data_IF_812716968440
#
_entry.id   IF_812716968440
#
_cell.length_a   1.000
_cell.length_b   1.000
_cell.length_c   1.000
_cell.angle_alpha   90.00
_cell.angle_beta   90.00
_cell.angle_gamma   90.00
#
_symmetry.space_group_name_H-M   'P 1'
#
loop_
_entity.id
_entity.type
_entity.pdbx_description
1 polymer ?
#
# COMPACT_ATOMS: atom_id res chain seq x y z
N UNK A 1 16.01 7.81 0.28
CA UNK A 1 14.95 7.47 -0.58
C UNK A 1 13.68 7.03 0.53
N UNK A 2 12.72 7.25 0.10
CA UNK A 2 11.75 6.63 0.59
C UNK A 2 11.37 5.25 0.47
N UNK A 3 11.48 4.01 1.18
CA UNK A 3 11.09 2.71 0.36
C UNK A 3 9.40 3.00 -0.02
N UNK A 4 9.05 2.43 -0.89
CA UNK A 4 7.73 1.60 -1.26
C UNK A 4 7.33 0.16 -0.87
N UNK A 5 5.83 0.41 -0.28
CA UNK A 5 5.93 -0.76 0.19
C UNK A 5 4.30 -1.22 -0.18
N UNK A 6 4.53 -2.28 -1.28
CA UNK A 6 2.80 -2.63 -1.99
C UNK A 6 2.42 -3.83 -1.09
N UNK A 7 0.81 -3.60 -0.66
CA UNK A 7 0.23 -4.95 0.45
C UNK A 7 -0.77 -5.45 -0.18
N UNK A 8 0.05 -6.63 -0.87
CA UNK A 8 -0.89 -7.63 -1.68
C UNK A 8 -1.02 -8.95 -1.08
N UNK A 9 -0.73 -9.18 -0.08
CA UNK A 9 -0.97 -10.50 0.87
C UNK A 9 -2.31 -11.04 0.76
N UNK A 10 -2.96 -10.58 0.59
CA UNK A 10 -4.81 -10.66 0.37
C UNK A 10 -5.01 -12.14 -0.48
N UNK A 11 -5.93 -12.63 0.20
CA UNK A 11 -6.13 -13.92 -0.52
C UNK A 11 -7.29 -13.70 -1.82
N UNK A 12 -7.60 -12.66 -1.69
CA UNK A 12 -9.13 -12.62 -3.11
C UNK A 12 -10.31 -13.36 -2.90
N UNK A 13 -10.87 -13.82 -2.08
CA UNK A 13 -11.16 -15.32 -1.53
C UNK A 13 -12.63 -15.10 -2.84
N UNK A 14 -13.36 -13.92 -2.58
CA UNK A 14 -14.70 -13.15 -3.42
C UNK A 14 -14.19 -13.04 -4.75
N UNK A 15 -13.08 -12.79 -5.14
CA UNK A 15 -12.60 -12.52 -6.53
C UNK A 15 -11.90 -14.08 -7.08
N UNK A 16 -12.28 -15.07 -6.45
CA UNK A 16 -11.53 -16.55 -7.18
C UNK A 16 -10.05 -16.07 -6.92
N UNK A 17 -9.30 -15.62 -6.34
CA UNK A 17 -8.00 -15.87 -5.79
C UNK A 17 -7.27 -14.02 -5.55
N UNK A 18 -6.01 -14.25 -5.89
CA UNK A 18 -5.26 -13.05 -5.52
C UNK A 18 -5.83 -11.84 -6.61
N UNK A 19 -6.11 -10.84 -5.77
CA UNK A 19 -6.76 -10.02 -6.52
C UNK A 19 -5.81 -9.21 -7.53
N UNK A 20 -4.04 -9.27 -6.58
CA UNK A 20 -2.81 -8.71 -7.17
C UNK A 20 -2.90 -9.15 -8.26
N UNK A 21 -3.03 -10.39 -8.81
CA UNK A 21 -3.11 -11.03 -10.33
C UNK A 21 -4.01 -10.64 -11.46
N UNK A 22 -5.11 -9.96 -10.55
CA UNK A 22 -6.06 -9.16 -11.77
C UNK A 22 -5.56 -8.72 -13.09
N UNK A 23 -5.87 -8.50 -14.08
CA UNK A 23 -5.49 -7.53 -14.88
C UNK A 23 -6.01 -6.41 -15.22
N UNK A 24 -5.04 -5.31 -15.56
CA UNK A 24 -5.92 -3.82 -15.29
C UNK A 24 -5.22 -3.29 -16.65
N UNK A 25 -5.65 -2.94 -18.19
CA UNK A 25 -4.91 -2.17 -19.02
C UNK A 25 -3.25 -3.22 -19.33
N UNK A 26 -3.58 -4.96 -19.48
CA UNK A 26 -2.19 -5.82 -19.61
C UNK A 26 -1.66 -5.67 -18.69
N UNK A 27 -1.05 -4.95 -17.43
CA UNK A 27 -0.18 -5.72 -16.65
C UNK A 27 -1.16 -5.96 -14.92
N UNK A 28 -0.37 -7.00 -13.90
CA UNK A 28 -0.88 -7.02 -13.07
C UNK A 28 -1.30 -5.76 -12.38
N UNK A 29 -2.35 -5.80 -11.36
CA UNK A 29 -2.73 -5.11 -9.96
C UNK A 29 -1.52 -4.68 -9.34
N UNK A 30 -0.14 -6.04 -9.19
CA UNK A 30 0.60 -5.57 -8.71
C UNK A 30 1.39 -5.23 -9.49
N UNK A 31 2.05 -5.56 -10.76
CA UNK A 31 2.78 -5.06 -11.18
C UNK A 31 2.75 -2.80 -11.60
N UNK A 32 1.18 -3.17 -11.51
CA UNK A 32 1.15 -1.82 -11.76
C UNK A 32 1.44 -0.67 -10.54
N UNK A 33 0.88 -1.35 -9.24
CA UNK A 33 1.40 -0.81 -8.09
C UNK A 33 2.96 -0.62 -7.56
N UNK A 34 3.82 -1.55 -7.94
CA UNK A 34 5.32 -1.69 -7.89
C UNK A 34 5.69 -0.41 -8.98
N UNK A 35 5.10 -0.44 -10.27
CA UNK A 35 5.33 0.98 -11.25
C UNK A 35 5.13 2.05 -10.55
N UNK A 36 3.89 2.32 -10.14
CA UNK A 36 3.39 3.39 -9.75
C UNK A 36 4.23 4.59 -8.55
N UNK A 37 4.58 3.02 -7.71
CA UNK A 37 5.74 3.44 -6.46
C UNK A 37 7.33 4.10 -7.03
N UNK A 38 8.01 3.36 -7.83
CA UNK A 38 8.77 3.51 -8.96
C UNK A 38 8.24 4.86 -9.62
N UNK A 39 7.61 4.91 -10.39
CA UNK A 39 7.10 6.45 -11.11
C UNK A 39 6.94 7.83 -9.87
N UNK A 40 6.39 7.37 -8.92
CA UNK A 40 6.13 8.61 -7.87
C UNK A 40 8.13 8.68 -7.37
N UNK A 41 9.21 7.90 -7.33
CA UNK A 41 10.28 8.34 -6.80
C UNK A 41 10.64 7.48 -6.00
N UNK A 42 10.14 6.24 -5.15
CA UNK A 42 9.84 4.93 -4.26
C UNK A 42 11.38 4.45 -4.74
N UNK A 43 12.10 4.07 -3.57
CA UNK A 43 13.59 3.06 -3.77
C UNK A 43 14.12 2.73 -2.58
N UNK A 44 14.12 1.42 -2.41
CA UNK A 44 13.33 0.24 -3.00
C UNK A 44 12.48 -0.01 -2.91
N UNK A 45 11.79 -1.12 -3.40
CA UNK A 45 10.37 -1.54 -3.62
C UNK A 45 9.95 -2.45 -3.25
N UNK A 46 9.30 -2.43 -2.46
CA UNK A 46 8.60 -4.18 -1.82
C UNK A 46 7.28 -4.86 -1.88
N UNK A 47 7.52 -5.78 -2.91
CA UNK A 47 5.99 -6.11 -2.87
C UNK A 47 5.39 -7.35 -1.54
N UNK A 48 4.82 -7.62 -0.54
CA UNK A 48 4.29 -8.35 0.56
C UNK A 48 2.83 -9.16 -0.32
N UNK A 49 3.44 -10.43 -0.40
CA UNK A 49 2.73 -11.45 -1.20
C UNK A 49 2.51 -12.27 -0.47
N UNK A 50 1.20 -12.95 -0.49
CA UNK A 50 0.92 -14.69 0.34
C UNK A 50 1.46 -15.50 -0.56
N UNK A 51 1.33 -17.17 -0.33
CA UNK A 51 1.93 -17.97 -1.11
C UNK A 51 1.68 -18.40 -2.26
N UNK A 52 1.51 -17.79 -3.49
CA UNK A 52 1.36 -17.47 -4.78
C UNK A 52 2.04 -16.88 -5.69
N UNK A 53 2.75 -17.53 -6.70
CA UNK A 53 3.17 -16.99 -7.70
C UNK A 53 2.95 -15.68 -8.14
N UNK A 54 3.67 -14.49 -7.56
CA UNK A 54 3.32 -13.39 -8.57
C UNK A 54 3.47 -13.29 -9.58
N UNK A 55 4.51 -13.66 -10.64
CA UNK A 55 5.01 -13.50 -12.16
C UNK A 55 6.05 -12.82 -11.85
N UNK A 56 6.61 -11.98 -12.75
CA UNK A 56 7.52 -11.18 -12.95
C UNK A 56 7.10 -9.67 -12.17
N UNK A 57 7.53 -9.13 -11.25
CA UNK A 57 7.48 -7.70 -11.08
C UNK A 57 8.54 -7.05 -10.39
N UNK A 58 8.76 -5.80 -10.88
CA UNK A 58 9.95 -4.76 -10.10
C UNK A 58 9.98 -4.44 -9.33
N UNK A 59 9.94 -5.73 -8.13
CA UNK A 59 10.22 -5.49 -6.69
C UNK A 59 10.80 -6.64 -6.03
N UNK A 60 11.28 -5.96 -4.68
CA UNK A 60 12.09 -7.14 -3.56
C UNK A 60 10.78 -7.73 -2.87
N UNK A 61 10.53 -9.21 -3.68
CA UNK A 61 9.49 -9.87 -2.85
C UNK A 61 9.10 -10.12 -1.31
N UNK A 62 8.36 -9.84 -0.49
CA UNK A 62 8.19 -10.69 0.70
C UNK A 62 7.34 -11.41 1.06
N UNK A 63 6.97 -12.64 1.03
CA UNK A 63 5.80 -14.34 1.45
C UNK A 63 5.53 -13.90 2.93
N UNK A 64 4.35 -13.39 2.99
CA UNK A 64 3.58 -13.07 4.08
C UNK A 64 2.55 -14.47 4.55
N UNK A 65 3.71 -15.49 4.94
CA UNK A 65 3.28 -17.10 5.72
C UNK A 65 2.01 -16.73 6.80
N UNK A 66 1.63 -15.03 7.06
CA UNK A 66 1.16 -14.99 8.37
C UNK A 66 -0.43 -14.12 7.56
N UNK A 67 -0.30 -14.19 6.65
CA UNK A 67 -1.73 -13.27 5.98
C UNK A 67 -2.95 -13.83 6.14
N UNK A 68 -3.33 -14.87 6.39
CA UNK A 68 -4.52 -15.22 7.14
C UNK A 68 -4.97 -14.89 8.41
N UNK A 69 -3.72 -13.82 9.31
CA UNK A 69 -4.04 -13.29 10.17
C UNK A 69 -4.90 -11.63 9.93
N UNK A 70 -4.44 -10.83 8.70
CA UNK A 70 -5.16 -10.01 8.07
C UNK A 70 -4.12 -8.91 8.06
N UNK A 71 -4.51 -7.64 7.38
CA UNK A 71 -3.25 -6.45 7.03
C UNK A 71 -2.45 -5.92 8.16
N UNK A 72 -2.58 -6.27 9.46
CA UNK A 72 -1.25 -6.04 9.99
C UNK A 72 -0.07 -6.68 9.53
N UNK A 73 -0.10 -8.55 9.67
CA UNK A 73 0.59 -8.88 9.27
C UNK A 73 1.20 -8.84 8.12
N UNK A 74 0.90 -8.37 7.08
CA UNK A 74 1.41 -7.60 5.75
C UNK A 74 2.29 -6.45 5.95
N UNK A 75 1.94 -5.67 6.70
CA UNK A 75 2.49 -4.46 7.44
C UNK A 75 3.60 -4.62 7.94
N UNK A 76 3.75 -5.26 8.99
CA UNK A 76 4.99 -6.13 9.74
C UNK A 76 5.78 -6.88 9.03
N UNK A 77 5.19 -7.49 7.59
CA UNK A 77 6.12 -8.38 6.84
C UNK A 77 7.12 -7.59 5.97
N UNK A 78 5.93 -6.07 5.44
CA UNK A 78 6.84 -5.26 4.89
C UNK A 78 7.99 -4.42 5.16
N UNK A 79 7.85 -4.10 6.75
CA UNK A 79 8.73 -3.53 7.66
C UNK A 79 9.98 -3.68 8.30
N UNK A 80 9.75 -5.41 8.20
CA UNK A 80 10.82 -6.19 8.63
C UNK A 80 11.80 -6.30 7.72
N UNK A 81 11.12 -6.13 6.69
CA UNK A 81 12.16 -6.24 5.03
C UNK A 81 12.65 -4.89 4.76
N UNK A 82 12.30 -3.86 4.90
CA UNK A 82 12.87 -2.54 4.93
C UNK A 82 14.54 -2.12 5.27
N UNK A 83 15.23 -1.60 4.87
CA UNK A 83 16.32 -1.62 4.68
C UNK A 83 16.63 -0.62 6.22
N UNK A 84 17.87 -0.60 7.55
CA UNK A 84 17.68 0.06 8.48
C UNK A 84 17.89 1.28 8.24
N UNK A 85 18.22 1.96 7.12
CA UNK A 85 18.35 3.85 6.88
C UNK A 85 17.33 3.88 6.08
N UNK A 86 16.24 3.14 5.63
CA UNK A 86 15.19 4.15 5.06
C UNK A 86 14.40 5.05 6.25
N UNK A 87 14.33 6.71 5.91
CA UNK A 87 13.47 7.08 6.80
C UNK A 87 12.24 7.08 7.13
N UNK A 88 11.58 6.60 5.88
CA UNK A 88 9.82 6.45 5.94
C UNK A 88 9.76 5.58 4.93
N UNK A 89 8.51 4.64 5.26
CA UNK A 89 8.11 3.97 3.59
C UNK A 89 6.25 4.59 3.54
N UNK A 90 6.33 4.66 1.84
CA UNK A 90 4.95 4.71 1.54
C UNK A 90 4.40 3.49 1.37
N UNK A 91 3.38 3.11 1.68
CA UNK A 91 2.38 1.78 1.87
C UNK A 91 1.24 2.29 0.48
N UNK A 92 1.19 1.23 -0.23
CA UNK A 92 0.04 1.33 -0.95
C UNK A 92 -0.64 -0.15 -1.54
N UNK A 93 -1.67 -0.73 -1.55
CA UNK A 93 -2.66 -1.65 -1.59
C UNK A 93 -3.12 -1.66 -2.89
N UNK A 94 -3.21 -3.17 -3.71
CA UNK A 94 -3.38 -3.21 -5.02
C UNK A 94 -5.09 -2.82 -5.48
N UNK A 95 -5.76 -2.61 -4.46
CA UNK A 95 -7.32 -2.50 -4.60
C UNK A 95 -7.81 -1.19 -5.28
N UNK A 96 -6.58 -0.15 -5.22
CA UNK A 96 -7.27 1.08 -5.23
C UNK A 96 -7.15 1.39 -6.71
N UNK A 97 -7.64 1.34 -7.55
CA UNK A 97 -7.72 1.71 -9.09
C UNK A 97 -7.81 3.58 -9.49
N UNK A 98 -8.04 4.45 -8.44
CA UNK A 98 -7.49 5.76 -9.22
C UNK A 98 -6.73 6.14 -8.48
N UNK A 99 -5.57 5.43 -7.75
CA UNK A 99 -4.24 5.75 -7.41
C UNK A 99 -3.31 5.76 -8.73
N UNK A 100 -2.81 6.63 -8.67
CA UNK A 100 -1.80 7.27 -9.96
C UNK A 100 -0.45 7.91 -9.16
N UNK A 101 0.87 7.76 -10.26
CA UNK A 101 1.62 8.65 -9.87
C UNK A 101 2.07 9.73 -9.82
N UNK A 102 1.01 10.69 -9.81
CA UNK A 102 0.63 12.38 -9.65
C UNK A 102 0.35 12.22 -7.71
N UNK A 103 -0.31 11.71 -7.47
CA UNK A 103 -1.10 11.35 -6.44
C UNK A 103 -0.05 10.92 -5.43
N UNK A 104 1.20 10.00 -5.84
CA UNK A 104 1.71 9.44 -4.70
C UNK A 104 2.83 10.55 -4.99
N UNK A 105 3.20 11.05 -5.52
CA UNK A 105 4.25 12.21 -5.82
C UNK A 105 3.73 13.69 -4.63
N UNK A 106 2.67 13.46 -5.23
CA UNK A 106 1.72 14.97 -4.01
C UNK A 106 2.07 14.37 -2.29
N UNK A 107 1.95 13.16 -2.28
CA UNK A 107 1.39 13.07 -0.78
C UNK A 107 3.57 12.25 -0.19
N UNK A 108 4.20 11.95 -1.56
CA UNK A 108 5.48 12.18 -0.81
C UNK A 108 5.99 13.87 -0.53
N UNK A 109 5.50 14.78 -1.15
CA UNK A 109 5.68 15.98 -0.80
C UNK A 109 5.16 16.37 0.02
N UNK A 110 3.75 15.94 0.30
CA UNK A 110 3.05 16.25 1.98
C UNK A 110 4.53 15.78 2.95
N UNK A 111 4.60 14.86 2.89
CA UNK A 111 5.09 14.03 4.05
C UNK A 111 6.80 14.66 3.85
N UNK A 112 7.32 15.57 2.82
CA UNK A 112 8.38 15.86 2.83
C UNK A 112 8.84 17.33 3.89
N UNK A 113 7.44 18.18 3.85
CA UNK A 113 7.06 19.08 4.77
C UNK A 113 7.31 18.74 6.36
N UNK A 114 7.28 17.93 6.79
CA UNK A 114 7.17 17.91 7.92
C UNK A 114 7.99 16.30 8.31
N UNK A 115 8.90 15.29 8.11
CA UNK A 115 9.38 14.62 7.72
C UNK A 115 9.27 13.23 9.57
N UNK A 116 9.14 14.20 10.02
CA UNK A 116 8.58 13.53 11.61
C UNK A 116 7.02 13.17 11.98
N UNK A 117 5.81 14.00 10.93
CA UNK A 117 5.01 13.46 10.76
C UNK A 117 3.82 12.75 9.70
N UNK A 118 3.33 12.15 9.79
CA UNK A 118 2.95 10.85 9.12
C UNK A 118 2.10 11.72 7.97
N UNK A 119 1.75 11.21 6.37
CA UNK A 119 1.12 11.84 5.78
C UNK A 119 0.33 10.62 5.07
N UNK A 120 -0.90 11.19 4.71
CA UNK A 120 -1.98 9.77 4.74
C UNK A 120 -3.17 10.42 3.43
N UNK A 121 -3.65 9.77 2.23
CA UNK A 121 -4.60 10.21 1.63
C UNK A 121 -5.90 10.06 2.32
N UNK A 122 -6.90 11.30 2.35
CA UNK A 122 -8.11 11.40 3.02
C UNK A 122 -9.13 11.13 2.07
N UNK A 123 -10.24 10.25 2.12
CA UNK A 123 -11.54 9.84 1.04
C UNK A 123 -13.17 9.50 2.17
N UNK A 124 -14.14 9.96 1.65
CA UNK A 124 -14.99 10.11 2.74
C UNK A 124 -14.53 11.17 3.83
N UNK A 125 -14.99 10.35 5.23
CA UNK A 125 -14.88 10.87 6.46
C UNK A 125 -13.50 9.92 7.27
N UNK A 126 -12.72 9.44 6.01
CA UNK A 126 -11.91 9.11 7.08
C UNK A 126 -10.73 9.36 6.11
N UNK A 127 -9.08 8.86 6.66
CA UNK A 127 -7.90 8.51 6.23
C UNK A 127 -7.32 7.71 6.06
N UNK A 128 -6.20 7.08 5.41
CA UNK A 128 -5.42 5.56 4.97
C UNK A 128 -4.69 5.39 4.21
N UNK A 129 -4.64 4.43 3.59
CA UNK A 129 -3.53 4.35 2.61
C UNK A 129 -3.65 5.06 1.45
N UNK A 130 -3.07 5.62 0.52
CA UNK A 130 -1.65 5.64 0.41
C UNK A 130 -1.32 6.13 1.62
N UNK A 131 -0.31 6.13 2.48
CA UNK A 131 -0.11 6.70 3.21
C UNK A 131 1.79 6.71 3.47
N UNK A 132 2.52 7.63 3.80
CA UNK A 132 3.94 7.94 4.44
C UNK A 132 4.04 7.83 5.99
N UNK A 133 4.72 6.38 6.23
CA UNK A 133 5.16 6.51 7.35
C UNK A 133 6.26 6.91 8.17
N UNK A 134 7.18 7.73 8.39
CA UNK A 134 8.32 7.50 9.17
C UNK A 134 8.73 6.99 9.96
N UNK A 135 9.63 6.31 10.53
CA UNK A 135 10.44 5.20 10.36
C UNK A 135 10.29 5.27 12.32
N UNK A 136 10.43 6.79 13.04
CA UNK A 136 9.39 6.74 14.58
C UNK A 136 8.34 5.92 14.88
N UNK A 137 7.44 5.80 13.43
CA UNK A 137 6.25 5.17 13.49
C UNK A 137 6.47 3.43 13.69
N UNK A 138 7.51 3.12 12.81
CA UNK A 138 7.33 2.19 12.63
C UNK A 138 7.37 0.24 13.89
N UNK A 139 7.88 1.05 15.08
CA UNK A 139 7.71 -0.04 16.11
C UNK A 139 5.95 -0.08 16.75
N UNK A 140 5.54 0.86 16.74
CA UNK A 140 3.73 1.09 16.76
C UNK A 140 3.37 0.23 15.32
N UNK A 141 3.64 0.24 14.21
CA UNK A 141 3.29 -0.49 13.19
C UNK A 141 3.32 -1.63 13.27
N UNK A 142 4.45 -2.38 13.46
CA UNK A 142 5.25 -3.57 14.20
C UNK A 142 4.02 -4.22 15.73
N UNK A 143 3.76 -3.11 15.97
CA UNK A 143 2.73 -3.62 17.40
C UNK A 143 1.62 -3.98 16.84
N UNK A 144 0.95 -3.95 15.51
CA UNK A 144 -0.48 -4.06 15.12
C UNK A 144 -0.79 -5.45 14.74
N UNK A 145 -1.81 -5.67 15.22
CA UNK A 145 -2.86 -7.25 15.23
C UNK A 145 -3.97 -7.31 14.25
N UNK A 146 -3.81 -9.01 13.66
CA UNK A 146 -5.42 -8.82 12.83
C UNK A 146 -5.32 -8.19 11.88
N UNK A 147 -7.07 -7.49 11.12
CA UNK A 147 -7.18 -7.21 10.79
C UNK A 147 -6.91 -5.88 10.54
N UNK A 148 -6.13 -4.97 11.66
CA UNK A 148 -6.06 -3.40 11.88
C UNK A 148 -4.71 -2.95 10.73
N UNK A 149 -5.29 -2.20 9.69
CA UNK A 149 -4.19 -1.56 9.23
C UNK A 149 -4.08 -0.05 10.05
N UNK A 150 -2.67 0.81 9.67
CA UNK A 150 -2.31 2.18 10.18
C UNK A 150 -3.15 2.74 10.50
N UNK A 151 -4.42 2.85 10.11
CA UNK A 151 -5.45 3.98 10.07
C UNK A 151 -5.73 4.58 11.88
N UNK A 152 -5.62 3.48 12.54
CA UNK A 152 -5.32 3.94 14.06
C UNK A 152 -4.06 5.17 14.99
N UNK A 153 -2.82 4.38 14.23
CA UNK A 153 -1.59 5.32 14.39
C UNK A 153 -1.44 6.58 13.14
N UNK A 154 -2.30 6.77 12.13
CA UNK A 154 -2.38 7.96 11.25
C UNK A 154 -2.99 8.86 11.97
N UNK A 155 -4.47 8.78 13.08
CA UNK A 155 -5.53 9.38 13.05
C UNK A 155 -4.71 10.05 14.70
N UNK A 156 -4.12 9.27 16.07
CA UNK A 156 -3.25 9.36 16.68
C UNK A 156 -2.54 10.41 16.48
N UNK A 157 -1.53 10.51 15.43
CA UNK A 157 -0.57 11.04 14.93
C UNK A 157 -0.68 11.99 13.88
N UNK A 158 -2.07 12.55 14.15
CA UNK A 158 -2.91 13.77 13.03
C UNK A 158 -2.11 13.65 11.74
N UNK A 159 -1.83 12.60 11.31
CA UNK A 159 -1.44 12.59 10.06
C UNK A 159 -1.53 14.18 9.59
N UNK A 160 -0.83 14.80 8.14
CA UNK A 160 -1.32 14.90 7.23
C UNK A 160 -1.94 14.98 6.09
N UNK A 161 -2.86 15.11 5.86
CA UNK A 161 -4.66 14.42 5.08
C UNK A 161 -4.04 15.62 3.61
N UNK A 162 -3.63 13.65 2.33
CA UNK A 162 -4.00 15.19 0.84
C UNK A 162 -5.37 14.17 0.86
N UNK A 163 -6.17 15.63 0.23
CA UNK A 163 -7.76 14.98 -0.38
C UNK A 163 -7.47 14.25 -1.60
N UNK A 164 -8.21 12.62 -1.03
CA UNK A 164 -8.67 11.65 -2.40
C UNK A 164 -9.46 10.97 -2.46
N UNK A 165 -11.00 11.73 -2.73
CA UNK A 165 -12.06 11.06 -2.80
C UNK A 165 -12.31 9.84 -3.54
N UNK A 166 -11.63 9.88 -4.66
CA UNK A 166 -11.38 8.78 -5.75
C UNK A 166 -11.21 7.33 -4.93
N UNK A 167 -10.53 7.25 -3.57
CA UNK A 167 -9.85 6.83 -3.27
C UNK A 167 -11.38 5.50 -2.01
N UNK A 168 -12.39 5.84 -2.18
CA UNK A 168 -13.22 4.97 -1.83
C UNK A 168 -14.22 4.30 -2.08
N UNK A 169 -13.05 4.16 -3.97
CA UNK A 169 -13.59 2.87 -4.81
C UNK A 169 -13.09 2.16 -4.35
N UNK A 170 -12.87 0.76 -4.02
CA UNK A 170 -12.22 -0.34 -3.85
C UNK A 170 -12.31 -1.22 -5.18
N UNK A 171 -11.32 -2.19 -5.24
CA UNK A 171 -11.91 -3.19 -6.52
C UNK A 171 -12.34 -4.23 -5.49
N UNK A 172 -13.44 -4.40 -5.34
CA UNK A 172 -13.95 -5.91 -4.50
C UNK A 172 -13.93 -7.24 -4.60
N UNK A 173 -15.33 -6.70 -5.94
CA UNK A 173 -16.08 -7.86 -7.29
C UNK A 173 -15.00 -7.62 -8.47
N UNK A 174 -15.35 -9.12 -9.74
CA UNK A 174 -15.46 -9.27 -10.57
C UNK A 174 -15.97 -7.52 -11.06
N UNK A 175 -17.22 -7.32 -11.17
CA UNK A 175 -18.15 -6.75 -11.65
C UNK A 175 -17.08 -5.20 -11.67
N UNK A 176 -16.63 -5.00 -10.66
CA UNK A 176 -16.23 -3.68 -9.92
C UNK A 176 -14.67 -3.60 -11.52
N UNK A 177 -14.12 -4.39 -11.36
CA UNK A 177 -12.65 -4.65 -12.60
C UNK A 177 -13.76 -4.59 -13.60
N UNK A 178 -14.68 -5.20 -14.14
CA UNK A 178 -15.02 -5.00 -15.40
C UNK A 178 -15.94 -3.46 -15.93
N UNK A 179 -16.25 -2.47 -14.68
CA UNK A 179 -16.35 -1.20 -14.96
C UNK A 179 -15.22 0.23 -15.59
N UNK A 180 -14.22 -1.03 -14.95
CA UNK A 180 -13.00 -0.02 -15.23
C UNK A 180 -12.52 -0.05 -16.10
N UNK A 181 -12.93 -1.17 -17.08
CA UNK A 181 -12.23 -1.97 -18.46
C UNK A 181 -13.41 -1.06 -19.51
N UNK A 182 -14.21 -0.29 -19.21
CA UNK A 182 -15.42 0.43 -20.10
C UNK A 182 -14.90 1.55 -20.21
#
# INVERSE_FOLDING_TARGET
MIAGVVLAAGSGRRMGGPKALLELDGESLLQRAARLLAEAGCSPIFAVVGDWDPGDVDAFLVINAEAAEGMASSIRAGLRALPKAAPAALFLTVDQPAVDAPLLRRLLALAATDPDRPAACGYGETLGIPAVVPRRLFPDLLGLQGDRGAKAVLLREQAAVLPFPEGLVDLDTPEDLDRLRR
#
